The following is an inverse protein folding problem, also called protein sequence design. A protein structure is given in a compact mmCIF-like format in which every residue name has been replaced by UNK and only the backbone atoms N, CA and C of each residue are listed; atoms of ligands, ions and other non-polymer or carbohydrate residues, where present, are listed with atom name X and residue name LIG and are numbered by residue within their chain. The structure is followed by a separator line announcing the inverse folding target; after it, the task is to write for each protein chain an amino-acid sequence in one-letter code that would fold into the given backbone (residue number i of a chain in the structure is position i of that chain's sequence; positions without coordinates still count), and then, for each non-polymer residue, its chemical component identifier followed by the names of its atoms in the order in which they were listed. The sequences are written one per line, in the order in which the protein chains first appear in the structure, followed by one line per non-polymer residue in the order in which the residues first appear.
data_IF_993545133842
#
_entry.id   IF_993545133842
#
_cell.length_a   1.000
_cell.length_b   1.000
_cell.length_c   1.000
_cell.angle_alpha   90.00
_cell.angle_beta   90.00
_cell.angle_gamma   90.00
#
_symmetry.space_group_name_H-M   'P 1'
#
loop_
_entity.id
_entity.type
_entity.pdbx_description
1 polymer ?
#
# COMPACT_ATOMS: atom_id res chain seq x y z
N UNK A 1 -87.46 63.27 -89.05
CA UNK A 1 -86.96 62.83 -87.27
C UNK A 1 -86.20 61.95 -87.39
N UNK A 2 -85.71 60.77 -88.15
CA UNK A 2 -84.85 59.60 -88.04
C UNK A 2 -83.22 59.41 -87.56
N UNK A 3 -82.88 60.98 -88.46
CA UNK A 3 -81.45 61.16 -88.39
C UNK A 3 -80.69 61.31 -87.16
N UNK A 4 -81.52 62.37 -86.57
CA UNK A 4 -81.20 63.24 -84.75
C UNK A 4 -81.27 61.90 -83.69
N UNK A 5 -81.67 60.85 -83.92
CA UNK A 5 -81.73 59.89 -83.43
C UNK A 5 -81.02 58.73 -83.17
N UNK A 6 -80.26 58.74 -84.50
CA UNK A 6 -79.02 57.47 -84.78
C UNK A 6 -78.02 58.41 -84.17
N UNK A 7 -77.53 59.32 -84.89
CA UNK A 7 -76.60 60.26 -84.08
C UNK A 7 -76.26 60.60 -82.56
N UNK A 8 -77.44 60.63 -81.78
CA UNK A 8 -77.56 60.65 -80.48
C UNK A 8 -77.56 59.52 -79.86
N UNK A 9 -77.81 58.00 -80.61
CA UNK A 9 -77.60 56.80 -79.72
C UNK A 9 -75.94 56.49 -79.84
N UNK A 10 -75.43 56.97 -81.52
CA UNK A 10 -73.80 56.76 -81.29
C UNK A 10 -72.91 57.28 -80.48
N UNK A 11 -73.77 58.99 -80.21
CA UNK A 11 -72.71 59.23 -79.14
C UNK A 11 -72.59 58.74 -77.40
N UNK A 12 -74.20 58.95 -77.51
CA UNK A 12 -74.75 57.96 -76.28
C UNK A 12 -74.35 56.67 -75.96
N UNK A 13 -73.67 55.79 -77.31
CA UNK A 13 -72.37 54.56 -76.55
C UNK A 13 -71.13 54.85 -76.72
N UNK A 14 -70.39 55.40 -77.98
CA UNK A 14 -69.59 55.77 -77.32
C UNK A 14 -68.81 56.81 -75.88
N UNK A 15 -69.99 57.41 -75.33
CA UNK A 15 -69.66 57.79 -74.11
C UNK A 15 -69.52 56.68 -73.21
N UNK A 16 -70.48 55.80 -73.80
CA UNK A 16 -70.44 54.40 -72.42
C UNK A 16 -69.29 53.62 -72.20
N UNK A 17 -67.99 53.79 -72.84
CA UNK A 17 -67.11 52.83 -72.17
C UNK A 17 -65.96 54.37 -73.33
N UNK A 18 -66.20 54.69 -71.56
CA UNK A 18 -65.13 56.11 -72.08
C UNK A 18 -63.22 55.38 -71.09
N UNK A 19 -62.32 55.13 -72.31
CA UNK A 19 -60.88 54.44 -72.16
C UNK A 19 -60.57 54.95 -70.86
N UNK A 20 -60.91 55.85 -69.68
CA UNK A 20 -60.34 55.60 -68.59
C UNK A 20 -61.03 55.05 -68.08
N UNK A 21 -62.87 54.15 -67.76
CA UNK A 21 -63.44 53.39 -66.81
C UNK A 21 -62.60 51.53 -67.39
N UNK A 22 -62.15 51.34 -68.72
CA UNK A 22 -61.14 50.41 -68.93
C UNK A 22 -59.67 50.59 -68.26
N UNK A 23 -59.06 51.52 -68.54
CA UNK A 23 -57.59 51.66 -68.21
C UNK A 23 -58.30 51.47 -66.42
N UNK A 24 -58.81 52.11 -65.84
CA UNK A 24 -59.07 51.84 -63.64
C UNK A 24 -59.84 50.47 -63.78
N UNK A 25 -60.21 49.57 -64.68
CA UNK A 25 -60.87 48.04 -64.47
C UNK A 25 -59.45 47.49 -64.42
N UNK A 26 -58.64 47.38 -65.71
CA UNK A 26 -57.51 46.89 -65.73
C UNK A 26 -56.21 47.49 -64.31
N UNK A 27 -56.07 48.54 -63.76
CA UNK A 27 -55.53 49.04 -62.93
C UNK A 27 -55.90 47.84 -61.73
N UNK A 28 -57.14 48.36 -61.31
CA UNK A 28 -57.74 47.21 -60.32
C UNK A 28 -57.74 45.86 -60.60
N UNK A 29 -57.18 45.26 -61.50
CA UNK A 29 -57.14 43.78 -61.83
C UNK A 29 -56.23 43.78 -61.83
N UNK A 30 -55.01 44.29 -61.86
CA UNK A 30 -53.11 44.27 -61.50
C UNK A 30 -52.90 44.75 -59.95
N UNK A 31 -53.91 44.99 -58.98
CA UNK A 31 -53.90 45.36 -57.83
C UNK A 31 -54.51 44.26 -57.11
N UNK A 32 -55.60 43.54 -57.73
CA UNK A 32 -56.02 42.55 -57.14
C UNK A 32 -54.93 41.04 -57.44
N UNK A 33 -54.29 41.48 -58.47
CA UNK A 33 -53.27 40.52 -58.86
C UNK A 33 -52.59 40.32 -57.63
N UNK A 34 -51.57 41.75 -57.52
CA UNK A 34 -50.35 42.12 -56.61
C UNK A 34 -51.25 41.60 -55.35
N UNK A 35 -51.74 42.08 -54.82
CA UNK A 35 -52.86 41.61 -53.51
C UNK A 35 -52.63 40.45 -53.17
N UNK A 36 -52.79 39.35 -54.02
CA UNK A 36 -53.22 38.07 -54.10
C UNK A 36 -51.59 37.17 -54.14
N UNK A 37 -50.99 37.40 -55.13
CA UNK A 37 -49.77 37.41 -54.88
C UNK A 37 -48.79 37.47 -53.38
N UNK A 38 -49.23 38.90 -52.65
CA UNK A 38 -48.79 39.92 -51.46
C UNK A 38 -49.30 38.59 -50.53
N UNK A 39 -50.69 38.05 -50.53
CA UNK A 39 -51.11 37.30 -49.59
C UNK A 39 -50.76 35.75 -49.53
N UNK A 40 -50.55 34.99 -50.22
CA UNK A 40 -49.59 33.89 -50.84
C UNK A 40 -48.34 34.33 -50.50
N UNK A 41 -47.51 35.10 -50.29
CA UNK A 41 -46.39 35.07 -49.96
C UNK A 41 -46.12 35.23 -48.42
N UNK A 42 -46.99 36.34 -47.69
CA UNK A 42 -47.59 36.20 -46.15
C UNK A 42 -47.44 34.73 -45.72
N UNK A 43 -48.49 34.12 -46.55
CA UNK A 43 -49.19 32.41 -45.86
C UNK A 43 -48.36 31.96 -46.04
N UNK A 44 -47.32 32.06 -47.05
CA UNK A 44 -45.73 31.34 -46.99
C UNK A 44 -44.72 31.68 -46.18
N UNK A 45 -44.39 32.89 -45.38
CA UNK A 45 -43.53 33.35 -44.38
C UNK A 45 -44.04 32.35 -43.11
N UNK A 46 -45.13 32.68 -43.01
CA UNK A 46 -45.80 32.64 -41.66
C UNK A 46 -45.93 31.16 -41.56
N UNK A 47 -46.12 30.09 -42.44
CA UNK A 47 -45.77 28.60 -42.26
C UNK A 47 -43.95 28.20 -42.53
N UNK A 48 -43.55 29.00 -42.70
CA UNK A 48 -42.03 28.84 -42.58
C UNK A 48 -41.44 29.34 -41.25
N UNK A 49 -41.61 30.28 -41.01
CA UNK A 49 -42.06 30.61 -39.84
C UNK A 49 -42.21 29.64 -38.59
N UNK A 50 -43.55 29.01 -38.45
CA UNK A 50 -44.19 27.94 -37.85
C UNK A 50 -43.59 27.38 -37.71
N UNK A 51 -43.27 26.64 -38.85
CA UNK A 51 -42.33 25.18 -39.20
C UNK A 51 -40.83 25.38 -38.39
N UNK A 52 -40.08 26.75 -38.43
CA UNK A 52 -38.72 26.86 -37.72
C UNK A 52 -39.04 27.10 -36.17
N UNK A 53 -40.56 27.77 -35.75
CA UNK A 53 -40.17 27.61 -34.68
C UNK A 53 -40.49 26.32 -33.74
N UNK A 54 -41.07 25.49 -34.60
CA UNK A 54 -41.46 23.48 -33.92
C UNK A 54 -39.86 23.08 -34.17
N UNK A 55 -39.11 23.21 -35.05
CA UNK A 55 -38.03 22.57 -35.00
C UNK A 55 -37.19 23.13 -34.27
N UNK A 56 -37.12 24.27 -33.35
CA UNK A 56 -36.44 24.98 -32.66
C UNK A 56 -36.85 24.17 -31.17
N UNK A 57 -38.45 23.97 -30.95
CA UNK A 57 -39.19 23.66 -30.15
C UNK A 57 -38.66 22.40 -29.63
N UNK A 58 -38.56 21.61 -30.96
CA UNK A 58 -38.05 19.97 -31.06
C UNK A 58 -36.95 20.38 -29.89
N UNK A 59 -35.67 20.92 -30.77
CA UNK A 59 -34.39 20.72 -30.22
C UNK A 59 -34.82 21.13 -28.82
N UNK A 60 -35.30 22.28 -28.19
CA UNK A 60 -35.39 22.26 -27.09
C UNK A 60 -35.65 21.31 -26.39
N UNK A 61 -36.59 20.11 -26.70
CA UNK A 61 -36.99 19.40 -25.93
C UNK A 61 -36.14 18.51 -25.67
N UNK A 62 -35.48 18.41 -27.10
CA UNK A 62 -34.49 17.00 -26.82
C UNK A 62 -33.77 17.50 -25.96
N UNK A 63 -32.79 18.64 -26.07
CA UNK A 63 -31.92 19.39 -25.22
C UNK A 63 -32.62 18.88 -23.26
N UNK A 64 -33.73 19.65 -23.37
CA UNK A 64 -34.18 19.42 -22.05
C UNK A 64 -34.06 17.79 -21.38
N UNK A 65 -34.59 16.67 -21.97
CA UNK A 65 -34.45 15.29 -21.62
C UNK A 65 -33.00 15.24 -21.70
N UNK A 66 -31.95 15.42 -22.29
CA UNK A 66 -30.55 15.22 -22.57
C UNK A 66 -30.03 15.53 -20.92
N UNK A 67 -30.48 16.85 -20.70
CA UNK A 67 -30.21 17.48 -19.35
C UNK A 67 -31.22 16.42 -18.47
N UNK A 68 -32.11 16.09 -18.58
CA UNK A 68 -33.09 15.35 -17.49
C UNK A 68 -32.00 14.20 -17.19
N UNK A 69 -31.90 13.56 -18.22
CA UNK A 69 -31.01 12.16 -17.79
C UNK A 69 -29.56 12.12 -17.63
N UNK A 70 -29.31 13.37 -17.88
CA UNK A 70 -27.56 13.75 -17.05
C UNK A 70 -27.94 14.24 -16.13
N UNK A 71 -28.44 14.64 -15.26
CA UNK A 71 -28.99 15.74 -14.28
C UNK A 71 -29.17 13.91 -13.48
N UNK A 72 -30.43 12.75 -13.69
CA UNK A 72 -30.53 11.43 -13.22
C UNK A 72 -29.05 10.47 -13.01
N UNK A 73 -28.11 10.76 -14.29
CA UNK A 73 -27.01 10.06 -14.31
C UNK A 73 -26.14 10.55 -13.01
N UNK A 74 -26.22 12.40 -12.39
CA UNK A 74 -25.31 12.49 -11.63
C UNK A 74 -25.92 11.88 -10.57
N UNK A 75 -27.07 12.37 -9.89
CA UNK A 75 -27.59 11.42 -8.76
C UNK A 75 -27.49 10.12 -8.34
N UNK A 76 -27.72 9.81 -9.39
CA UNK A 76 -27.33 8.15 -9.33
C UNK A 76 -25.83 7.60 -8.86
N UNK A 77 -25.05 8.52 -9.41
CA UNK A 77 -23.47 8.75 -8.92
C UNK A 77 -23.30 8.88 -7.89
N UNK A 78 -23.95 10.26 -7.79
CA UNK A 78 -23.79 10.55 -6.31
C UNK A 78 -24.17 9.82 -5.01
N UNK A 79 -25.65 9.25 -5.38
CA UNK A 79 -26.11 8.16 -4.56
C UNK A 79 -25.12 7.07 -4.67
N UNK A 80 -24.75 6.16 -5.51
CA UNK A 80 -23.59 5.40 -5.41
C UNK A 80 -22.26 5.45 -4.76
N UNK A 81 -21.70 6.63 -4.62
CA UNK A 81 -20.66 6.99 -3.68
C UNK A 81 -21.09 7.52 -2.41
N UNK A 82 -22.07 8.22 -2.13
CA UNK A 82 -22.96 7.77 -0.99
C UNK A 82 -22.59 6.72 -0.60
N UNK A 83 -23.24 5.59 -1.12
CA UNK A 83 -23.88 4.12 -0.94
C UNK A 83 -22.39 3.20 -0.59
N UNK A 84 -21.47 3.79 -1.20
CA UNK A 84 -19.91 3.26 -1.30
C UNK A 84 -19.01 3.98 -0.03
N UNK A 85 -19.12 4.88 -0.01
CA UNK A 85 -19.01 5.65 1.18
C UNK A 85 -19.26 5.15 2.80
N UNK A 86 -20.48 5.03 2.70
CA UNK A 86 -21.33 4.19 3.62
C UNK A 86 -20.75 3.08 3.79
N UNK A 87 -20.56 2.20 2.94
CA UNK A 87 -19.92 0.47 3.36
C UNK A 87 -18.10 0.89 3.56
N UNK A 88 -17.69 1.78 2.78
CA UNK A 88 -16.11 2.27 3.56
C UNK A 88 -16.11 1.73 4.76
N UNK A 89 -17.33 3.21 5.08
CA UNK A 89 -17.31 3.52 6.29
C UNK A 89 -17.94 2.46 7.55
N UNK A 90 -18.69 1.67 7.30
CA UNK A 90 -19.28 0.54 8.00
C UNK A 90 -17.81 -0.71 7.89
N UNK A 91 -17.24 -1.09 7.12
CA UNK A 91 -16.06 -1.97 7.05
C UNK A 91 -15.18 -1.31 7.73
N UNK A 92 -14.65 0.08 7.59
CA UNK A 92 -14.27 1.30 8.77
C UNK A 92 -14.53 0.87 9.92
N UNK A 93 -15.86 0.76 9.98
CA UNK A 93 -16.38 0.71 11.80
C UNK A 93 -16.51 -0.75 11.92
N UNK A 94 -16.36 -1.72 10.90
CA UNK A 94 -16.64 -2.99 11.76
C UNK A 94 -15.05 -3.47 12.02
N UNK A 95 -13.71 -2.33 11.16
CA UNK A 95 -12.53 -2.37 11.61
C UNK A 95 -12.41 -1.84 13.02
N UNK A 96 -12.40 -0.32 12.86
CA UNK A 96 -12.43 0.17 14.22
C UNK A 96 -13.64 -0.01 15.12
N UNK A 97 -13.84 -1.87 15.26
CA UNK A 97 -14.75 -2.37 16.25
C UNK A 97 -13.77 -2.98 16.76
N UNK A 98 -12.60 -4.15 15.95
CA UNK A 98 -11.72 -4.72 16.60
C UNK A 98 -10.34 -4.10 16.85
N UNK A 99 -10.38 -3.04 16.33
CA UNK A 99 -8.96 -1.45 16.53
C UNK A 99 -9.44 -1.21 17.59
N UNK A 100 -10.08 -0.53 18.24
CA UNK A 100 -10.36 -0.10 19.48
C UNK A 100 -9.95 -1.05 20.26
N UNK A 101 -10.15 -2.75 20.77
CA UNK A 101 -9.41 -3.59 21.43
C UNK A 101 -8.34 -3.95 21.07
N UNK A 102 -7.59 -3.89 20.11
CA UNK A 102 -6.14 -4.18 19.98
C UNK A 102 -5.59 -2.89 19.95
N UNK A 103 -6.16 -1.43 19.91
CA UNK A 103 -5.45 -0.39 20.37
C UNK A 103 -5.83 -0.52 21.92
N UNK A 104 -6.56 -0.70 22.23
CA UNK A 104 -6.86 -0.99 24.36
C UNK A 104 -6.13 -2.10 24.39
N UNK A 105 -5.56 -3.37 23.92
CA UNK A 105 -4.83 -3.95 24.28
C UNK A 105 -3.68 -3.47 23.93
N UNK A 106 -2.91 -2.97 22.95
CA UNK A 106 -1.43 -2.53 22.80
C UNK A 106 -1.17 -1.00 23.34
N UNK A 107 -2.04 -0.60 23.63
CA UNK A 107 -2.19 0.78 25.08
C UNK A 107 -1.85 -0.02 25.90
N UNK A 108 -2.81 -0.89 26.98
CA UNK A 108 -2.16 -1.44 28.09
C UNK A 108 -0.94 -2.46 28.45
N UNK A 109 -0.61 -2.74 27.08
CA UNK A 109 1.02 -3.88 26.65
C UNK A 109 1.95 -2.48 27.24
N UNK A 110 1.51 -1.27 26.59
CA UNK A 110 2.62 -0.16 26.11
C UNK A 110 2.50 0.42 27.92
N UNK A 111 1.69 0.35 29.02
CA UNK A 111 1.42 0.69 29.91
C UNK A 111 2.25 -0.14 30.83
N UNK A 112 2.55 -1.47 30.89
CA UNK A 112 2.70 -2.46 31.53
C UNK A 112 4.26 -2.37 30.90
N UNK A 113 4.93 -1.80 29.94
CA UNK A 113 6.32 -1.58 29.76
C UNK A 113 6.76 -0.42 30.30
N UNK A 114 5.80 0.58 30.09
CA UNK A 114 5.89 1.99 31.08
C UNK A 114 6.00 1.74 32.60
N UNK A 115 5.37 0.60 33.42
CA UNK A 115 5.44 0.51 34.81
C UNK A 115 7.10 -0.56 34.46
N UNK A 116 6.93 -1.61 33.95
CA UNK A 116 8.36 -2.09 34.04
C UNK A 116 9.64 -1.86 33.78
N UNK A 117 9.49 -0.31 32.82
CA UNK A 117 10.71 0.69 33.24
C UNK A 117 10.94 1.25 34.20
N UNK A 118 9.92 1.93 34.84
CA UNK A 118 9.77 2.33 36.22
C UNK A 118 10.38 1.57 37.05
N UNK A 119 9.86 0.39 37.19
CA UNK A 119 10.54 -0.82 38.18
C UNK A 119 12.20 -1.02 37.99
N UNK A 120 12.78 -0.95 36.54
CA UNK A 120 13.71 -1.18 36.45
C UNK A 120 14.60 0.03 37.22
N UNK A 121 14.08 1.34 36.58
CA UNK A 121 14.85 2.92 37.06
C UNK A 121 14.99 2.70 38.42
N UNK A 122 13.77 2.25 39.64
CA UNK A 122 14.25 2.23 40.73
C UNK A 122 15.19 1.01 41.47
N UNK A 123 15.45 -0.38 40.57
CA UNK A 123 16.63 -1.14 40.86
C UNK A 123 17.96 -0.42 40.63
N UNK A 124 17.76 0.18 39.37
CA UNK A 124 18.90 0.89 39.29
C UNK A 124 19.54 1.72 40.75
N UNK A 125 18.50 2.64 40.46
CA UNK A 125 18.90 3.89 41.92
C UNK A 125 19.19 2.89 42.95
N UNK A 126 18.71 1.60 43.43
CA UNK A 126 18.89 0.71 44.40
C UNK A 126 20.46 0.11 44.74
N UNK A 127 20.34 -0.55 43.17
CA UNK A 127 22.07 -0.74 43.03
C UNK A 127 23.01 0.06 42.84
N UNK A 128 23.13 1.46 42.41
CA UNK A 128 23.58 2.56 42.69
C UNK A 128 23.71 2.98 43.93
N UNK A 129 23.17 3.16 44.92
CA UNK A 129 23.16 3.82 45.73
C UNK A 129 23.74 2.25 47.20
N UNK A 130 24.20 1.24 46.71
CA UNK A 130 24.22 0.12 46.99
C UNK A 130 25.89 0.35 46.79
N UNK A 131 25.97 0.63 45.78
CA UNK A 131 27.77 0.63 45.02
C UNK A 131 28.25 2.11 46.06
N UNK A 132 27.55 2.88 46.22
CA UNK A 132 27.79 3.95 46.71
C UNK A 132 28.26 3.56 48.09
N UNK A 133 27.27 3.02 49.07
CA UNK A 133 27.61 2.84 49.92
C UNK A 133 28.83 1.90 50.35
N UNK A 134 28.91 0.85 49.02
CA UNK A 134 30.04 -0.05 49.39
C UNK A 134 31.83 0.54 48.66
N UNK A 135 31.54 1.57 47.99
CA UNK A 135 32.96 2.53 47.89
C UNK A 135 32.95 3.40 49.10
N UNK A 136 32.12 3.95 50.05
CA UNK A 136 32.23 4.73 51.12
C UNK A 136 33.00 3.51 52.01
N UNK A 137 32.69 2.16 52.50
CA UNK A 137 32.65 1.19 53.40
C UNK A 137 34.37 1.15 53.15
N UNK A 138 34.98 0.60 51.74
CA UNK A 138 36.02 0.58 50.97
C UNK A 138 36.91 1.69 51.22
N UNK A 139 36.50 2.94 51.48
CA UNK A 139 37.65 4.19 51.86
C UNK A 139 37.59 4.27 53.29
N UNK A 140 36.26 3.68 53.69
CA UNK A 140 36.81 3.88 55.36
C UNK A 140 37.74 2.85 55.80
N UNK A 141 37.65 1.71 55.44
CA UNK A 141 38.63 0.74 55.81
C UNK A 141 39.74 0.85 55.18
N UNK A 142 40.46 1.70 54.03
CA UNK A 142 41.31 1.67 53.24
C UNK A 142 42.32 2.99 54.39
N UNK A 143 41.62 4.14 54.88
CA UNK A 143 41.29 5.27 55.82
C UNK A 143 42.18 4.17 57.20
N UNK A 144 41.27 3.49 57.67
CA UNK A 144 41.61 2.49 58.86
C UNK A 144 42.96 1.62 58.59
N UNK A 145 43.12 1.31 57.64
CA UNK A 145 44.24 0.64 57.30
C UNK A 145 45.71 1.27 57.22
N UNK A 146 45.65 2.80 56.64
CA UNK A 146 47.05 3.92 56.78
C UNK A 146 46.70 4.35 58.09
N UNK A 147 45.81 4.71 59.25
CA UNK A 147 46.06 5.06 60.54
C UNK A 147 46.78 3.72 61.20
N UNK A 148 46.44 2.32 60.95
CA UNK A 148 47.50 1.40 61.38
C UNK A 148 48.80 1.22 60.68
N UNK A 149 48.84 1.46 59.71
CA UNK A 149 50.05 1.67 58.74
C UNK A 149 51.45 2.80 59.50
N UNK A 150 50.31 3.94 59.73
CA UNK A 150 51.08 4.45 60.58
C UNK A 150 51.50 4.65 62.47
N UNK A 151 50.80 4.00 62.25
CA UNK A 151 50.65 3.40 64.09
C UNK A 151 52.22 2.34 63.62
N UNK A 152 51.97 1.43 63.40
CA UNK A 152 53.01 0.54 63.15
C UNK A 152 54.53 1.12 62.92
N UNK A 153 54.58 2.27 61.71
CA UNK A 153 55.89 3.11 61.45
C UNK A 153 56.22 3.68 62.87
N UNK A 154 55.35 4.39 63.58
CA UNK A 154 55.71 4.84 64.97
C UNK A 154 56.03 4.30 65.97
N UNK A 155 55.46 3.03 65.77
CA UNK A 155 56.24 1.91 66.67
C UNK A 155 57.28 1.73 66.44
N UNK A 156 57.82 1.27 65.05
CA UNK A 156 58.99 0.74 64.42
C UNK A 156 59.58 2.05 64.57
N UNK A 157 59.39 3.14 64.50
CA UNK A 157 60.62 4.57 64.85
C UNK A 157 61.19 4.24 66.35
N UNK A 158 60.07 3.90 67.27
CA UNK A 158 60.04 4.06 68.61
C UNK A 158 61.19 3.13 69.41
N UNK A 159 61.02 2.11 68.45
CA UNK A 159 62.18 0.54 68.56
C UNK A 159 63.51 0.70 67.70
N UNK A 160 63.15 1.26 66.92
CA UNK A 160 64.81 1.99 66.37
C UNK A 160 65.84 2.79 67.29
N UNK A 161 64.86 4.28 67.56
CA UNK A 161 65.05 5.22 68.62
C UNK A 161 65.71 4.18 69.80
N UNK A 162 65.02 3.36 69.96
CA UNK A 162 65.44 2.68 71.38
C UNK A 162 66.86 2.03 71.09
N UNK A 163 67.02 1.23 70.11
CA UNK A 163 67.91 0.47 69.66
C UNK A 163 69.21 1.52 69.44
N UNK A 164 68.92 2.57 69.18
CA UNK A 164 70.59 3.25 69.06
C UNK A 164 70.68 3.45 70.65
N UNK A 165 70.07 3.23 71.61
CA UNK A 165 70.69 3.19 73.06
C UNK A 165 71.21 2.55 73.51
N UNK A 166 71.31 0.90 72.55
CA UNK A 166 71.55 -0.29 73.35
C UNK A 166 72.58 -1.35 72.23
N UNK A 167 73.34 0.08 71.37
CA UNK A 167 74.37 -0.28 70.57
C UNK A 167 75.37 -0.32 71.94
N UNK A 168 75.91 -0.30 72.50
CA UNK A 168 76.85 0.03 73.88
C UNK A 168 77.54 -0.79 74.74
N UNK A 169 76.77 -2.49 74.78
CA UNK A 169 77.01 -3.57 75.12
C UNK A 169 76.64 -4.70 74.40
N UNK A 170 77.74 -5.23 73.66
CA UNK A 170 77.55 -6.24 73.09
C UNK A 170 77.74 -7.88 74.23
N UNK A 171 76.92 -8.99 73.65
CA UNK A 171 77.64 -10.44 74.21
C UNK A 171 77.55 -11.21 72.63
N UNK A 172 78.26 -11.99 72.48
CA UNK A 172 77.94 -13.10 71.75
C UNK A 172 77.67 -14.35 71.60
N UNK A 173 77.28 -14.86 71.20
CA UNK A 173 77.88 -16.72 71.01
C UNK A 173 76.68 -17.40 70.10
N UNK A 174 77.27 -18.62 69.76
CA UNK A 174 77.54 -19.07 68.20
C UNK A 174 76.79 -19.97 67.47
N UNK A 175 76.63 -19.83 66.02
CA UNK A 175 75.78 -21.17 65.08
C UNK A 175 75.96 -22.34 65.36
N UNK A 176 75.68 -23.33 65.04
CA UNK A 176 75.72 -25.01 64.68
C UNK A 176 74.33 -25.15 63.40
N UNK A 177 75.22 -25.89 62.53
CA UNK A 177 74.89 -25.93 61.11
C UNK A 177 74.28 -27.41 61.43
N UNK A 178 73.11 -27.59 60.49
CA UNK A 178 72.23 -29.04 59.87
C UNK A 178 71.77 -28.46 58.28
N UNK A 179 72.99 -28.90 57.80
CA UNK A 179 71.99 -29.07 55.89
C UNK A 179 70.83 -29.94 55.50
N UNK A 180 69.95 -29.12 55.04
CA UNK A 180 68.84 -30.37 53.97
C UNK A 180 69.55 -30.41 52.58
N UNK A 181 69.70 -31.36 52.01
CA UNK A 181 69.92 -31.31 51.03
C UNK A 181 69.47 -31.00 49.80
N UNK A 182 69.83 -30.11 48.39
CA UNK A 182 69.17 -29.79 47.57
C UNK A 182 68.34 -30.15 46.44
N UNK A 183 68.65 -31.34 46.16
CA UNK A 183 67.70 -31.78 45.15
C UNK A 183 66.57 -32.48 44.71
N UNK A 184 65.71 -32.64 45.79
CA UNK A 184 64.35 -33.10 46.30
C UNK A 184 63.38 -32.06 45.63
N UNK A 185 63.73 -30.20 46.41
CA UNK A 185 62.70 -29.61 46.21
C UNK A 185 63.21 -29.03 44.82
N UNK A 186 63.86 -29.42 43.89
CA UNK A 186 63.63 -29.16 42.54
C UNK A 186 62.55 -30.25 42.03
N UNK A 187 62.54 -31.03 41.86
CA UNK A 187 61.69 -31.90 41.40
C UNK A 187 59.88 -32.03 41.14
N UNK A 188 60.09 -31.55 42.78
CA UNK A 188 58.41 -30.99 42.84
C UNK A 188 58.36 -29.70 42.23
N UNK A 189 59.03 -28.75 42.20
CA UNK A 189 58.64 -27.96 41.31
C UNK A 189 58.79 -27.71 40.16
N UNK A 190 59.74 -28.67 39.34
CA UNK A 190 59.60 -28.59 37.97
C UNK A 190 58.44 -29.50 37.91
N UNK A 191 57.68 -30.37 38.57
CA UNK A 191 56.32 -31.38 38.18
C UNK A 191 55.30 -30.84 38.30
N UNK A 192 55.49 -29.21 39.49
CA UNK A 192 54.46 -28.62 39.25
C UNK A 192 54.04 -27.87 38.29
N UNK A 193 55.50 -26.78 37.76
CA UNK A 193 54.88 -26.53 36.53
C UNK A 193 54.72 -27.03 35.15
N UNK A 194 55.40 -28.30 35.26
CA UNK A 194 55.28 -29.75 34.20
C UNK A 194 53.10 -29.53 34.04
N UNK A 195 52.74 -29.76 35.49
CA UNK A 195 51.37 -29.78 35.42
C UNK A 195 50.57 -28.76 35.27
N UNK A 196 51.20 -27.43 35.57
CA UNK A 196 50.42 -26.07 35.22
C UNK A 196 50.38 -26.54 33.29
N UNK A 197 51.32 -26.41 32.82
CA UNK A 197 51.83 -26.17 31.51
C UNK A 197 50.76 -26.93 30.24
N UNK A 198 50.42 -28.82 31.36
CA UNK A 198 49.20 -29.22 30.92
C UNK A 198 48.24 -28.84 31.04
N UNK A 199 47.93 -28.45 32.26
CA UNK A 199 46.46 -28.21 32.36
C UNK A 199 45.70 -26.84 31.61
N UNK A 200 47.00 -25.61 31.39
CA UNK A 200 46.88 -24.64 30.54
C UNK A 200 47.29 -24.96 28.86
N UNK A 201 47.66 -26.39 28.59
CA UNK A 201 47.66 -26.78 27.43
C UNK A 201 46.39 -27.27 26.69
N UNK A 202 45.82 -28.32 27.66
CA UNK A 202 44.14 -28.27 27.94
C UNK A 202 43.45 -27.57 27.50
N UNK A 203 43.15 -26.48 28.47
CA UNK A 203 42.21 -25.32 28.62
C UNK A 203 41.96 -24.55 27.24
N UNK A 204 43.53 -24.74 26.19
CA UNK A 204 43.98 -24.01 25.13
C UNK A 204 43.41 -24.93 24.02
N UNK A 205 43.36 -26.37 23.95
CA UNK A 205 42.56 -27.40 23.26
C UNK A 205 41.17 -26.98 23.58
N UNK A 206 40.48 -26.75 24.58
CA UNK A 206 39.46 -26.84 24.88
C UNK A 206 38.83 -25.09 23.80
N UNK A 207 39.66 -24.33 24.20
CA UNK A 207 39.13 -22.87 23.58
C UNK A 207 39.07 -23.25 21.94
N UNK A 208 39.99 -23.46 21.48
CA UNK A 208 40.61 -23.97 20.05
C UNK A 208 38.79 -24.75 19.34
N UNK A 209 38.41 -25.97 20.18
CA UNK A 209 37.59 -26.45 19.74
C UNK A 209 36.65 -26.37 19.98
N UNK A 210 36.12 -25.06 20.69
CA UNK A 210 35.10 -24.31 20.88
C UNK A 210 34.62 -23.09 19.86
N UNK A 211 35.97 -22.16 19.36
CA UNK A 211 35.89 -21.57 18.67
C UNK A 211 35.62 -22.01 17.00
N UNK A 212 36.15 -23.16 16.69
CA UNK A 212 35.98 -24.39 15.96
C UNK A 212 34.51 -24.45 15.73
N UNK A 213 33.81 -24.70 16.25
CA UNK A 213 32.23 -24.88 16.37
C UNK A 213 31.41 -23.47 16.36
N UNK A 214 32.32 -22.95 17.04
CA UNK A 214 31.42 -21.31 16.66
C UNK A 214 31.31 -21.23 15.28
N UNK A 215 32.73 -21.30 14.65
CA UNK A 215 33.15 -20.63 13.25
C UNK A 215 32.44 -21.92 12.26
N UNK A 216 32.08 -23.12 12.72
CA UNK A 216 30.94 -23.69 11.81
C UNK A 216 29.82 -23.27 11.54
N UNK A 217 29.25 -23.20 12.57
CA UNK A 217 27.91 -22.22 12.89
C UNK A 217 27.95 -20.90 12.07
N UNK A 218 28.85 -20.33 12.26
CA UNK A 218 28.51 -18.79 11.24
C UNK A 218 28.95 -19.34 9.95
N UNK A 219 29.51 -20.25 9.72
CA UNK A 219 29.82 -20.51 7.93
C UNK A 219 28.10 -20.89 7.56
N UNK A 220 27.69 -21.67 8.61
CA UNK A 220 26.27 -22.24 8.28
C UNK A 220 25.13 -21.53 8.26
N UNK A 221 25.33 -20.31 9.26
CA UNK A 221 24.45 -18.79 9.19
C UNK A 221 24.70 -18.10 8.20
N UNK A 222 25.61 -18.04 7.90
CA UNK A 222 26.03 -17.82 6.58
C UNK A 222 25.69 -17.47 5.26
N UNK A 223 25.51 -18.91 4.89
CA UNK A 223 24.99 -19.72 3.99
C UNK A 223 23.42 -19.64 3.92
N UNK A 224 22.99 -19.65 5.05
CA UNK A 224 21.52 -19.47 5.27
C UNK A 224 20.71 -18.23 4.56
N UNK A 225 21.33 -16.95 5.68
CA UNK A 225 21.31 -15.91 4.58
C UNK A 225 21.87 -15.60 3.38
N UNK A 226 22.67 -15.92 2.83
CA UNK A 226 22.80 -15.85 1.43
C UNK A 226 21.93 -16.24 1.21
N UNK A 227 21.24 -17.97 0.78
CA UNK A 227 20.17 -18.31 0.20
C UNK A 227 18.70 -17.33 0.43
N UNK A 228 18.76 -16.93 1.40
CA UNK A 228 17.77 -15.57 1.81
C UNK A 228 17.87 -14.99 0.71
N UNK A 229 18.87 -13.88 0.70
CA UNK A 229 19.12 -13.06 0.06
C UNK A 229 18.97 -13.18 -1.50
N UNK A 230 19.27 -14.27 -2.06
CA UNK A 230 19.09 -14.98 -3.64
C UNK A 230 16.96 -15.28 -3.70
N UNK A 231 16.77 -15.79 -1.98
CA UNK A 231 15.47 -16.10 -2.44
C UNK A 231 14.82 -14.35 -2.57
N UNK A 232 14.85 -13.55 -2.04
CA UNK A 232 14.37 -11.92 -1.71
C UNK A 232 14.79 -11.52 -3.27
N UNK A 233 16.11 -11.86 -3.88
CA UNK A 233 15.92 -11.42 -5.21
C UNK A 233 15.54 -11.93 -6.49
N UNK A 234 14.72 -13.00 -6.09
CA UNK A 234 14.62 -14.11 -7.05
C UNK A 234 12.95 -13.35 -6.53
N UNK A 235 12.53 -13.11 -5.47
CA UNK A 235 10.66 -12.70 -5.52
C UNK A 235 10.78 -10.89 -6.20
N UNK A 236 11.71 -10.63 -5.86
CA UNK A 236 11.40 -9.12 -6.47
C UNK A 236 11.24 -8.98 -8.28
N UNK A 237 12.67 -9.76 -8.69
CA UNK A 237 12.41 -10.37 -10.41
C UNK A 237 11.40 -10.38 -10.52
N UNK A 238 10.55 -11.56 -9.93
CA UNK A 238 9.01 -11.97 -10.59
C UNK A 238 8.09 -10.82 -10.31
N UNK A 239 8.15 -10.27 -9.06
CA UNK A 239 7.04 -8.55 -9.02
C UNK A 239 7.28 -8.09 -9.97
N UNK A 240 8.93 -7.84 -10.07
CA UNK A 240 8.68 -7.24 -11.67
C UNK A 240 8.33 -7.20 -12.68
N UNK A 241 8.36 -8.77 -12.99
CA UNK A 241 8.26 -9.51 -14.63
C UNK A 241 6.35 -9.25 -14.50
N UNK A 242 5.85 -9.49 -13.31
CA UNK A 242 4.30 -9.28 -13.16
C UNK A 242 3.80 -7.68 -13.34
N UNK A 243 4.51 -6.82 -13.05
CA UNK A 243 4.44 -5.41 -13.11
C UNK A 243 4.37 -5.20 -14.21
N UNK A 244 5.53 -5.37 -15.09
CA UNK A 244 5.58 -5.34 -16.54
C UNK A 244 4.53 -5.81 -17.48
N UNK A 245 4.02 -6.91 -17.14
CA UNK A 245 3.07 -7.57 -17.87
C UNK A 245 1.57 -6.92 -17.85
N UNK A 246 1.33 -6.24 -16.60
CA UNK A 246 0.31 -6.21 -16.11
C UNK A 246 0.32 -4.49 -17.16
N UNK A 247 1.49 -3.58 -17.31
CA UNK A 247 1.69 -2.47 -17.55
C UNK A 247 1.49 -2.58 -19.37
N UNK A 248 1.76 -4.01 -19.51
CA UNK A 248 1.64 -4.06 -21.08
C UNK A 248 0.13 -4.47 -21.43
N UNK A 249 -0.40 -4.89 -20.40
CA UNK A 249 -2.18 -5.26 -20.28
C UNK A 249 -3.01 -4.15 -20.38
N UNK A 250 -2.64 -3.12 -19.93
CA UNK A 250 -2.58 -2.03 -19.53
C UNK A 250 -2.54 -0.85 -20.96
N UNK A 251 -1.36 -1.23 -21.97
CA UNK A 251 -1.53 -0.64 -23.04
C UNK A 251 -2.67 -0.81 -23.78
N UNK A 252 -2.79 -2.27 -24.16
CA UNK A 252 -3.67 -3.09 -24.78
C UNK A 252 -4.93 -2.51 -24.63
N UNK A 253 -5.43 -2.47 -23.45
CA UNK A 253 -6.77 -1.76 -22.75
C UNK A 253 -7.11 -0.92 -23.49
N UNK A 254 -6.00 0.47 -23.43
CA UNK A 254 -5.89 1.39 -23.62
C UNK A 254 -6.27 1.57 -25.59
N UNK A 255 -5.57 0.97 -26.32
CA UNK A 255 -5.27 0.82 -27.78
C UNK A 255 -6.75 0.47 -28.22
N UNK A 256 -7.52 -0.31 -27.57
CA UNK A 256 -9.06 -1.39 -27.29
C UNK A 256 -9.87 0.10 -27.13
N UNK A 257 -9.88 0.73 -26.31
CA UNK A 257 -10.86 1.56 -25.62
C UNK A 257 -10.55 2.80 -27.35
N UNK A 258 -9.35 2.94 -27.85
CA UNK A 258 -9.53 3.99 -28.43
C UNK A 258 -9.17 3.58 -30.08
N UNK A 259 -9.67 2.19 -30.25
CA UNK A 259 -9.96 2.28 -31.52
C UNK A 259 -12.03 1.62 -31.34
N UNK A 260 -12.01 1.51 -30.10
CA UNK A 260 -14.10 1.30 -29.89
C UNK A 260 -14.57 3.05 -30.02
N UNK A 261 -13.41 3.66 -29.98
CA UNK A 261 -14.31 5.54 -29.74
C UNK A 261 -13.83 5.81 -31.30
N UNK A 262 -12.76 5.55 -32.11
CA UNK A 262 -12.69 5.33 -33.47
C UNK A 262 -14.19 4.45 -34.24
N UNK A 263 -14.01 3.34 -34.02
CA UNK A 263 -15.07 3.27 -34.51
C UNK A 263 -16.50 3.52 -33.91
N UNK A 264 -17.05 4.00 -32.84
CA UNK A 264 -18.39 4.81 -32.79
C UNK A 264 -18.42 5.88 -33.45
N UNK A 265 -17.29 6.51 -33.68
CA UNK A 265 -17.44 8.19 -35.07
C UNK A 265 -17.91 7.58 -36.04
N UNK A 266 -16.76 6.52 -36.86
CA UNK A 266 -17.59 5.78 -38.05
C UNK A 266 -19.07 5.64 -38.29
N UNK A 267 -19.65 5.12 -37.21
CA UNK A 267 -21.18 4.24 -36.77
C UNK A 267 -22.17 5.57 -37.02
N UNK A 268 -21.51 6.82 -36.37
CA UNK A 268 -22.06 7.81 -36.08
C UNK A 268 -22.33 8.66 -37.31
N UNK A 269 -21.35 8.84 -38.40
CA UNK A 269 -21.20 9.05 -39.44
C UNK A 269 -21.96 8.61 -40.43
N UNK A 270 -21.90 6.99 -40.81
CA UNK A 270 -22.52 6.49 -41.50
C UNK A 270 -24.29 6.27 -41.18
N UNK A 271 -24.42 6.68 -39.82
CA UNK A 271 -25.99 6.62 -39.45
C UNK A 271 -26.11 7.97 -39.71
N UNK A 272 -25.79 9.21 -39.82
CA UNK A 272 -26.40 10.76 -40.20
C UNK A 272 -26.28 10.34 -41.83
N UNK A 273 -25.38 10.04 -42.76
CA UNK A 273 -25.62 9.72 -43.99
C UNK A 273 -26.73 9.25 -44.63
N UNK A 274 -27.08 7.93 -43.52
CA UNK A 274 -28.38 6.82 -44.07
C UNK A 274 -29.67 7.73 -43.20
N UNK A 275 -29.71 8.13 -42.56
CA UNK A 275 -30.71 9.21 -42.14
C UNK A 275 -31.10 10.56 -42.92
N UNK A 276 -30.33 11.37 -43.29
CA UNK A 276 -29.67 11.99 -44.53
C UNK A 276 -30.35 11.06 -46.46
N UNK A 277 -30.50 10.66 -46.25
CA UNK A 277 -30.50 9.35 -47.66
C UNK A 277 -32.36 8.87 -47.43
N UNK A 278 -32.37 9.18 -46.19
CA UNK A 278 -34.32 8.60 -46.37
C UNK A 278 -34.97 9.97 -46.26
N UNK A 279 -34.28 11.27 -45.66
CA UNK A 279 -35.26 12.44 -45.80
C UNK A 279 -35.08 12.68 -47.67
N UNK A 280 -33.71 12.86 -48.02
CA UNK A 280 -34.19 12.97 -49.41
C UNK A 280 -35.19 11.82 -50.06
N UNK A 281 -35.16 10.51 -50.13
CA UNK A 281 -36.06 9.79 -50.84
C UNK A 281 -37.55 10.09 -50.42
N UNK A 282 -37.70 10.65 -49.37
CA UNK A 282 -39.26 10.70 -48.71
C UNK A 282 -39.79 12.16 -49.44
N UNK A 283 -38.89 12.90 -50.08
CA UNK A 283 -39.46 14.25 -50.14
C UNK A 283 -40.01 14.05 -52.18
N UNK A 284 -39.94 12.46 -52.84
CA UNK A 284 -40.37 12.95 -53.99
C UNK A 284 -41.20 11.67 -54.21
N UNK A 285 -42.20 11.91 -53.99
CA UNK A 285 -43.48 11.18 -54.74
C UNK A 285 -44.83 11.66 -54.55
N UNK A 286 -45.53 12.19 -55.51
CA UNK A 286 -46.74 13.03 -55.81
C UNK A 286 -48.07 12.41 -56.40
N UNK A 287 -49.02 11.99 -55.28
CA UNK A 287 -50.17 11.39 -55.95
C UNK A 287 -51.31 11.97 -54.78
N UNK A 288 -52.15 12.48 -55.82
CA UNK A 288 -53.58 13.11 -55.85
C UNK A 288 -54.38 11.77 -56.04
N UNK A 289 -55.26 11.95 -54.70
CA UNK A 289 -57.23 11.43 -55.41
C UNK A 289 -56.96 9.98 -54.84
N UNK A 290 -57.53 9.86 -53.70
CA UNK A 290 -59.22 9.60 -53.54
C UNK A 290 -59.70 8.56 -52.32
N UNK A 291 -60.61 9.33 -51.89
CA UNK A 291 -61.77 8.88 -50.79
C UNK A 291 -62.23 7.81 -50.91
N UNK A 292 -61.92 6.67 -51.29
CA UNK A 292 -62.94 5.26 -51.54
C UNK A 292 -62.21 3.80 -51.41
N UNK A 293 -60.74 4.32 -51.19
CA UNK A 293 -60.25 2.74 -50.37
C UNK A 293 -60.51 2.49 -49.24
N UNK A 294 -60.91 3.42 -47.93
CA UNK A 294 -61.04 2.91 -46.71
C UNK A 294 -62.10 2.20 -46.05
N UNK A 295 -62.93 1.15 -47.34
CA UNK A 295 -63.59 0.19 -46.98
C UNK A 295 -63.65 -0.97 -47.81
N UNK A 296 -62.60 -0.96 -48.49
CA UNK A 296 -61.59 -2.47 -48.75
C UNK A 296 -60.50 -2.65 -47.80
N UNK A 297 -60.30 -1.92 -47.26
CA UNK A 297 -58.88 -2.37 -46.08
C UNK A 297 -59.42 -3.10 -44.91
N UNK A 298 -60.62 -2.96 -44.24
CA UNK A 298 -61.19 -3.46 -43.40
C UNK A 298 -61.70 -4.89 -43.89
N UNK A 299 -61.50 -5.25 -44.58
CA UNK A 299 -61.38 -6.95 -45.22
C UNK A 299 -60.12 -7.49 -45.51
N UNK A 300 -58.92 -6.53 -45.70
CA UNK A 300 -57.72 -7.23 -45.79
C UNK A 300 -57.33 -7.70 -43.92
N UNK A 301 -57.65 -6.75 -42.82
CA UNK A 301 -57.01 -7.12 -42.02
C UNK A 301 -57.62 -7.88 -41.25
N UNK A 302 -58.67 -8.49 -41.52
CA UNK A 302 -59.20 -9.94 -41.19
C UNK A 302 -58.40 -11.25 -41.80
N UNK A 303 -57.72 -10.97 -43.17
CA UNK A 303 -56.84 -12.06 -43.95
C UNK A 303 -55.52 -12.19 -43.34
N UNK A 304 -55.17 -10.73 -42.49
CA UNK A 304 -53.60 -11.18 -42.31
C UNK A 304 -53.78 -11.42 -40.56
N UNK A 305 -54.94 -11.94 -39.82
CA UNK A 305 -54.59 -12.23 -38.46
C UNK A 305 -53.79 -13.83 -38.32
N UNK A 306 -53.82 -14.86 -39.01
CA UNK A 306 -52.83 -15.94 -38.69
C UNK A 306 -51.17 -15.81 -39.56
N UNK A 307 -51.12 -14.39 -40.23
CA UNK A 307 -49.29 -13.89 -40.25
C UNK A 307 -48.86 -13.26 -39.15
N UNK A 308 -49.82 -12.36 -38.35
CA UNK A 308 -49.81 -11.51 -37.62
C UNK A 308 -49.44 -12.73 -36.06
N UNK A 309 -50.57 -13.63 -36.31
CA UNK A 309 -49.98 -14.99 -34.97
C UNK A 309 -49.21 -15.65 -35.32
N UNK A 310 -48.60 -15.85 -36.46
CA UNK A 310 -47.50 -16.57 -37.16
C UNK A 310 -45.72 -15.72 -36.32
N UNK A 311 -46.18 -14.52 -36.58
CA UNK A 311 -44.59 -13.33 -36.22
C UNK A 311 -44.90 -13.03 -34.74
N UNK A 312 -45.97 -13.31 -33.73
CA UNK A 312 -45.83 -13.03 -32.65
C UNK A 312 -45.61 -14.27 -31.84
N UNK A 313 -46.16 -15.53 -31.98
CA UNK A 313 -45.56 -17.15 -32.24
C UNK A 313 -44.21 -17.22 -32.66
N UNK A 314 -43.60 -16.60 -33.26
CA UNK A 314 -41.83 -16.32 -33.81
C UNK A 314 -41.53 -15.90 -33.03
N UNK A 315 -41.53 -14.29 -32.54
CA UNK A 315 -41.32 -13.68 -31.29
C UNK A 315 -41.36 -14.19 -30.26
N UNK A 316 -42.28 -14.95 -29.96
CA UNK A 316 -42.24 -15.42 -28.49
C UNK A 316 -40.89 -16.82 -28.04
N UNK A 317 -41.25 -17.66 -29.36
CA UNK A 317 -40.33 -18.71 -29.10
C UNK A 317 -38.97 -17.88 -29.33
N UNK A 318 -39.05 -17.30 -29.81
CA UNK A 318 -37.43 -16.46 -29.71
C UNK A 318 -37.01 -15.86 -28.29
N UNK A 319 -37.96 -14.94 -27.92
CA UNK A 319 -37.95 -14.91 -26.28
C UNK A 319 -37.66 -15.56 -25.30
N UNK A 320 -38.08 -17.15 -25.73
CA UNK A 320 -37.80 -18.12 -24.90
C UNK A 320 -36.20 -18.73 -25.26
N UNK A 321 -36.07 -18.85 -25.94
CA UNK A 321 -34.93 -19.23 -26.55
C UNK A 321 -33.36 -18.17 -26.38
N UNK A 322 -33.93 -17.10 -26.02
CA UNK A 322 -33.06 -16.12 -25.76
C UNK A 322 -32.93 -15.95 -24.19
N UNK A 323 -34.02 -16.51 -23.34
CA UNK A 323 -34.48 -16.54 -21.95
C UNK A 323 -33.97 -17.49 -21.93
N UNK A 324 -33.74 -18.68 -21.89
CA UNK A 324 -32.81 -20.03 -21.42
C UNK A 324 -31.47 -19.98 -21.66
N UNK A 325 -31.25 -19.35 -22.94
CA UNK A 325 -29.54 -18.79 -22.89
C UNK A 325 -29.14 -18.00 -22.08
N UNK A 326 -29.67 -17.02 -21.65
CA UNK A 326 -29.12 -16.11 -20.31
C UNK A 326 -29.38 -16.54 -19.17
N UNK A 327 -30.60 -17.35 -19.10
CA UNK A 327 -30.23 -18.54 -17.77
C UNK A 327 -29.26 -18.91 -17.96
N UNK A 328 -28.35 -19.73 -18.93
CA UNK A 328 -27.62 -20.31 -19.11
C UNK A 328 -26.09 -20.10 -18.71
N UNK A 329 -26.25 -18.29 -19.34
CA UNK A 329 -25.17 -17.49 -18.71
C UNK A 329 -25.25 -17.21 -17.56
N UNK A 330 -26.21 -17.24 -16.91
CA UNK A 330 -26.19 -16.29 -15.54
C UNK A 330 -26.20 -17.64 -14.69
N UNK A 331 -26.22 -18.70 -14.77
CA UNK A 331 -25.86 -20.13 -14.34
C UNK A 331 -24.46 -20.12 -14.21
N UNK A 332 -23.54 -19.94 -14.98
CA UNK A 332 -22.41 -20.56 -15.40
C UNK A 332 -21.83 -18.99 -14.41
N UNK A 333 -22.33 -17.89 -14.50
CA UNK A 333 -21.62 -16.53 -13.62
C UNK A 333 -22.38 -17.10 -12.29
N UNK A 334 -23.22 -17.30 -11.93
CA UNK A 334 -23.23 -17.83 -10.39
C UNK A 334 -22.19 -19.18 -10.06
N UNK A 335 -21.66 -20.06 -10.73
CA UNK A 335 -21.34 -20.91 -10.50
C UNK A 335 -19.86 -20.47 -10.50
N UNK A 336 -19.26 -19.88 -11.43
CA UNK A 336 -17.77 -19.46 -11.31
C UNK A 336 -17.62 -17.85 -10.20
N UNK A 337 -18.75 -17.31 -9.75
CA UNK A 337 -18.63 -16.75 -7.99
C UNK A 337 -18.77 -17.61 -7.29
N UNK A 338 -19.57 -18.76 -7.03
CA UNK A 338 -19.02 -19.84 -6.36
C UNK A 338 -17.89 -19.97 -5.97
N UNK A 339 -17.11 -20.56 -7.40
CA UNK A 339 -15.86 -21.21 -7.36
C UNK A 339 -14.77 -20.18 -6.50
N UNK A 340 -14.67 -18.87 -7.19
CA UNK A 340 -14.01 -17.72 -7.00
C UNK A 340 -14.16 -17.14 -5.47
N UNK A 341 -15.07 -17.76 -4.75
CA UNK A 341 -15.72 -17.71 -3.14
C UNK A 341 -15.20 -18.76 -2.52
N UNK A 342 -15.28 -19.72 -3.07
CA UNK A 342 -14.60 -20.28 -2.22
C UNK A 342 -12.84 -20.27 -2.17
N UNK A 343 -12.44 -20.45 -3.67
CA UNK A 343 -10.88 -20.19 -3.75
C UNK A 343 -10.21 -18.75 -2.59
N UNK A 344 -11.27 -18.00 -2.58
CA UNK A 344 -10.94 -16.72 -1.87
C UNK A 344 -10.87 -17.35 -0.19
N UNK A 345 -12.06 -18.17 0.07
CA UNK A 345 -11.97 -18.50 1.61
C UNK A 345 -10.77 -19.55 1.92
N UNK A 346 -10.55 -20.48 0.65
CA UNK A 346 -9.17 -21.18 0.81
C UNK A 346 -7.90 -20.24 0.95
N UNK A 347 -7.72 -19.36 0.19
CA UNK A 347 -6.77 -18.53 0.75
C UNK A 347 -6.43 -17.61 1.79
N UNK A 348 -8.11 -17.43 2.40
CA UNK A 348 -7.94 -16.63 3.73
C UNK A 348 -7.31 -17.78 4.83
N UNK A 349 -7.96 -18.88 5.02
CA UNK A 349 -7.64 -19.91 5.72
C UNK A 349 -5.86 -20.26 5.49
N UNK A 350 -5.40 -20.19 4.62
CA UNK A 350 -3.79 -20.40 4.50
C UNK A 350 -2.95 -19.33 4.54
N UNK A 351 -3.25 -17.74 4.27
CA UNK A 351 -2.94 -16.92 4.58
C UNK A 351 -3.16 -16.98 6.54
N UNK A 352 -4.23 -17.14 6.82
CA UNK A 352 -4.37 -17.40 8.52
C UNK A 352 -3.59 -18.42 9.35
N UNK A 353 -3.13 -19.38 8.72
CA UNK A 353 -2.25 -20.22 9.05
C UNK A 353 -0.48 -19.65 8.81
N UNK A 354 -0.34 -19.43 7.49
CA UNK A 354 1.27 -18.69 7.40
C UNK A 354 1.43 -17.53 8.09
N UNK A 355 -0.23 -16.92 9.36
CA UNK A 355 0.75 -15.64 9.81
C UNK A 355 0.99 -16.84 11.24
N UNK A 356 -0.14 -17.24 11.64
CA UNK A 356 0.32 -17.59 13.17
C UNK A 356 1.48 -18.29 12.76
N UNK A 357 2.45 -19.59 11.69
CA UNK A 357 3.60 -19.74 11.85
C UNK A 357 4.41 -18.74 11.77
N UNK A 358 4.63 -17.86 10.86
CA UNK A 358 5.29 -16.35 10.91
C UNK A 358 5.20 -15.66 12.62
N UNK A 359 4.35 -15.62 13.19
CA UNK A 359 4.45 -15.28 14.59
C UNK A 359 5.43 -16.09 15.67
N UNK A 360 4.85 -17.87 15.45
CA UNK A 360 6.27 -18.09 16.18
C UNK A 360 7.42 -18.06 16.09
N UNK A 361 7.68 -18.13 14.56
CA UNK A 361 8.96 -17.98 14.47
C UNK A 361 9.95 -16.65 15.03
N UNK A 362 8.79 -15.37 14.93
CA UNK A 362 9.63 -14.30 15.78
C UNK A 362 9.28 -14.43 16.91
N UNK A 363 8.78 -15.04 18.01
CA UNK A 363 9.02 -14.93 19.21
C UNK A 363 10.24 -16.11 19.24
N UNK A 364 10.39 -17.31 18.61
CA UNK A 364 11.89 -17.90 18.55
C UNK A 364 12.79 -16.96 18.50
N UNK A 365 13.06 -16.49 17.20
CA UNK A 365 13.98 -15.86 16.90
C UNK A 365 14.28 -14.38 18.00
N UNK A 366 12.89 -14.07 18.97
CA UNK A 366 13.67 -13.22 19.78
C UNK A 366 14.13 -14.31 20.92
N UNK A 367 13.71 -14.63 21.36
CA UNK A 367 14.49 -15.69 22.47
C UNK A 367 15.75 -16.40 22.37
N UNK A 368 16.12 -16.74 21.39
CA UNK A 368 17.16 -16.98 20.40
C UNK A 368 18.50 -15.58 20.59
N UNK A 369 17.76 -14.60 20.47
CA UNK A 369 18.55 -13.32 20.41
C UNK A 369 19.04 -12.91 21.76
N UNK A 370 17.64 -13.11 22.73
CA UNK A 370 18.18 -12.65 24.08
C UNK A 370 19.13 -13.80 25.09
N UNK A 371 19.18 -15.05 24.26
CA UNK A 371 20.33 -15.69 24.49
C UNK A 371 21.56 -15.43 24.28
N UNK A 372 22.08 -14.94 23.15
CA UNK A 372 22.81 -14.74 22.23
C UNK A 372 23.79 -13.41 22.69
N UNK A 373 22.30 -12.52 23.25
CA UNK A 373 23.21 -11.29 24.43
C UNK A 373 23.48 -11.24 25.21
N UNK A 374 22.80 -12.60 26.21
CA UNK A 374 22.98 -12.74 27.33
C UNK A 374 24.37 -13.41 27.21
N UNK A 375 24.83 -14.73 26.56
CA UNK A 375 26.11 -14.91 26.42
C UNK A 375 27.56 -14.25 25.76
N UNK A 376 26.77 -13.28 24.95
CA UNK A 376 27.78 -12.01 24.94
C UNK A 376 28.45 -11.03 25.73
N UNK A 377 27.42 -10.58 26.85
CA UNK A 377 27.62 -10.22 28.01
C UNK A 377 28.35 -11.07 28.83
N UNK A 378 28.43 -12.51 28.88
CA UNK A 378 29.35 -13.15 29.88
C UNK A 378 30.69 -13.29 28.97
N UNK A 379 30.85 -13.22 27.86
CA UNK A 379 31.98 -13.23 26.88
C UNK A 379 32.74 -12.15 27.14
N UNK A 380 32.19 -11.10 27.23
CA UNK A 380 33.15 -9.59 27.55
C UNK A 380 33.63 -9.16 29.03
N UNK A 381 32.66 -10.03 29.87
CA UNK A 381 33.08 -9.95 31.16
C UNK A 381 34.00 -10.67 31.61
N UNK A 382 34.27 -12.04 31.09
CA UNK A 382 35.20 -12.83 30.81
C UNK A 382 36.63 -12.15 30.58
N UNK A 383 36.40 -12.02 29.22
CA UNK A 383 37.58 -10.95 28.79
C UNK A 383 38.66 -10.00 29.67
N UNK A 384 37.52 -9.39 30.24
CA UNK A 384 37.72 -8.11 31.00
C UNK A 384 38.82 -8.52 32.10
N UNK A 385 38.21 -9.61 32.61
CA UNK A 385 38.85 -10.27 33.63
C UNK A 385 40.06 -10.73 33.31
N UNK A 386 40.24 -11.49 31.99
CA UNK A 386 41.41 -12.16 31.61
C UNK A 386 42.38 -10.39 31.69
N UNK A 387 41.78 -9.53 30.90
CA UNK A 387 43.09 -8.52 30.62
C UNK A 387 43.17 -8.07 32.04
N UNK A 388 42.31 -7.89 32.83
CA UNK A 388 43.10 -7.46 33.94
C UNK A 388 43.95 -8.34 34.79
N UNK A 389 43.70 -9.61 34.86
CA UNK A 389 44.84 -10.48 35.01
C UNK A 389 46.29 -10.51 34.74
N UNK A 390 46.27 -10.33 32.91
CA UNK A 390 47.36 -10.32 32.36
C UNK A 390 48.15 -8.83 32.31
N UNK A 391 47.48 -7.57 33.03
CA UNK A 391 48.03 -6.52 33.10
C UNK A 391 48.65 -6.38 34.95
N UNK A 392 48.25 -6.82 35.90
CA UNK A 392 48.55 -8.02 36.92
C UNK A 392 50.01 -8.46 36.99
N UNK A 393 49.60 -9.76 35.69
CA UNK A 393 50.88 -10.60 36.08
C UNK A 393 52.06 -9.76 35.09
N UNK A 394 51.94 -8.88 34.16
CA UNK A 394 52.56 -7.55 33.74
C UNK A 394 53.40 -7.13 34.33
N UNK A 395 52.91 -6.33 35.32
CA UNK A 395 53.23 -5.50 36.26
C UNK A 395 54.11 -6.24 37.20
N UNK A 396 53.32 -7.73 37.71
CA UNK A 396 54.08 -8.27 39.09
C UNK A 396 55.72 -8.84 38.54
N UNK A 397 55.48 -9.27 37.36
CA UNK A 397 57.07 -9.69 35.79
C UNK A 397 57.90 -7.98 36.13
N UNK A 398 57.39 -7.37 35.67
CA UNK A 398 58.35 -5.70 36.11
C UNK A 398 58.84 -5.79 37.39
N UNK A 399 57.85 -5.52 38.26
CA UNK A 399 58.53 -5.76 40.11
C UNK A 399 59.54 -6.93 40.05
N UNK A 400 59.38 -8.02 39.40
CA UNK A 400 59.94 -9.02 40.08
C UNK A 400 61.83 -8.96 38.94
N UNK A 401 61.00 -8.21 37.69
CA UNK A 401 62.34 -7.61 36.94
C UNK A 401 63.81 -6.84 37.49
N UNK A 402 63.21 -6.06 38.27
CA UNK A 402 64.24 -5.66 39.35
C UNK A 402 64.86 -6.16 40.37
N UNK A 403 64.68 -7.35 40.37
CA UNK A 403 65.58 -8.42 41.33
C UNK A 403 66.14 -8.88 40.42
N UNK A 404 67.73 -8.47 40.01
CA UNK A 404 68.58 -9.14 39.61
C UNK A 404 68.77 -10.41 39.62
N UNK A 405 68.81 -11.71 39.44
CA UNK A 405 69.58 -12.94 39.91
C UNK A 405 70.91 -13.09 39.94
N UNK A 406 71.81 -12.00 39.60
CA UNK A 406 72.95 -11.80 39.02
C UNK A 406 74.01 -11.57 40.42
N UNK A 407 73.62 -11.11 41.30
CA UNK A 407 74.35 -10.76 42.20
C UNK A 407 74.29 -11.78 43.75
N UNK A 408 73.72 -13.50 43.28
CA UNK A 408 74.26 -14.37 43.78
C UNK A 408 75.32 -15.19 43.52
N UNK A 409 75.82 -15.08 42.40
CA UNK A 409 77.13 -15.66 41.58
C UNK A 409 77.97 -15.39 41.52
N UNK A 410 78.38 -14.70 42.82
CA UNK A 410 80.07 -14.48 42.93
C UNK A 410 80.85 -14.52 44.19
N UNK A 411 80.95 -16.08 44.66
CA UNK A 411 82.22 -16.21 45.55
C UNK A 411 82.71 -17.75 45.26
N UNK A 412 83.50 -17.36 44.23
CA UNK A 412 84.76 -18.43 44.40
C UNK A 412 86.04 -18.11 45.38
#
# INVERSE_FOLDING_TARGET
MASRARDKVDWGLRLRASPCEAELQELMEQIDIMVGILRQKLDSLEKCNLAMTQNYEGQLQTLKAQFSKLTSSFEKLRLHQMKQNKFRRKEVSHLREEVPFELSNLNQKLEEFRAKSREWDKQEILYQTHLVSLDAQQKLLSEKCNQFQKQAQSYQTQLNGKKQGIEDSGSEIPRLICGPDPSCETSERDEFIIEKLKSAVSEIALSRNKLQDENQKLLQELKIYQRQCQAMEAGLSEVKSELQSRDDLLRIIEMERLQLHRELLKIGESQSVQENKKRLESSYSPSIKEPEKKRKELFLVTSDQPNHEKELNKMRSQLYQDEEYHSSEQERMRSEISDLTEELHQKEITIATIMKKAALLERQLKLELEIKEKMLAKQQFSDMRYKAVRSENTHLKGMMGDLDPGQYMVIC
#
